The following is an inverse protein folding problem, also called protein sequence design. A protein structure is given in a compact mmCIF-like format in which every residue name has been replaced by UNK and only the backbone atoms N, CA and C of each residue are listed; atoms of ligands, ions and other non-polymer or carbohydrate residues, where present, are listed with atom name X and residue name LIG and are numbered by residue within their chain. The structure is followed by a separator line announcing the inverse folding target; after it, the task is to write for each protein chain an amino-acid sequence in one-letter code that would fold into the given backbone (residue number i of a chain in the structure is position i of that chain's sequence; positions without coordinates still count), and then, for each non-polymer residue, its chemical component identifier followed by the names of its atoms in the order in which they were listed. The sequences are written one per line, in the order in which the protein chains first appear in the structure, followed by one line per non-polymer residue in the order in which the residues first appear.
data_IF_824803559907
#
_entry.id   IF_824803559907
#
_cell.length_a   1.000
_cell.length_b   1.000
_cell.length_c   1.000
_cell.angle_alpha   90.00
_cell.angle_beta   90.00
_cell.angle_gamma   90.00
#
_symmetry.space_group_name_H-M   'P 1'
#
loop_
_entity.id
_entity.type
_entity.pdbx_description
1 polymer ?
#
# COMPACT_ATOMS: atom_id res chain seq x y z
N UNK A 1 11.46 -6.02 18.96
CA UNK A 1 10.44 -6.39 18.97
C UNK A 1 9.99 -4.39 18.46
N UNK A 2 9.94 -4.04 20.06
CA UNK A 2 9.69 -1.86 20.09
C UNK A 2 10.84 -1.46 18.49
N UNK A 3 11.84 -1.68 18.73
CA UNK A 3 12.32 -0.99 17.52
C UNK A 3 11.50 -1.59 16.14
N UNK A 4 11.46 -2.27 16.17
CA UNK A 4 10.54 -2.68 14.63
C UNK A 4 9.58 -2.28 14.61
N UNK A 5 8.52 -1.90 15.41
CA UNK A 5 7.16 -1.44 15.27
C UNK A 5 8.10 0.09 14.91
N UNK A 6 8.98 0.88 15.95
CA UNK A 6 8.91 1.99 15.49
C UNK A 6 9.25 2.69 14.12
N UNK A 7 10.33 1.44 13.56
CA UNK A 7 10.68 1.41 12.05
C UNK A 7 9.30 1.44 11.06
N UNK A 8 8.46 0.78 11.36
CA UNK A 8 7.51 0.52 10.73
C UNK A 8 6.52 1.61 11.11
N UNK A 9 6.11 1.99 11.98
CA UNK A 9 5.89 3.82 12.28
C UNK A 9 6.87 4.75 11.34
N UNK A 10 8.16 4.69 11.32
CA UNK A 10 8.57 5.98 10.98
C UNK A 10 8.00 5.91 9.20
N UNK A 11 7.98 4.54 8.50
CA UNK A 11 8.06 4.09 7.35
C UNK A 11 6.80 4.84 6.85
N UNK A 12 6.14 4.06 7.54
CA UNK A 12 4.11 4.74 7.42
C UNK A 12 4.17 6.32 7.43
N UNK A 13 4.77 7.14 8.61
CA UNK A 13 4.88 8.60 8.51
C UNK A 13 5.60 9.07 7.53
N UNK A 14 6.72 7.91 6.41
CA UNK A 14 7.08 8.50 5.32
C UNK A 14 6.42 8.74 3.98
N UNK A 15 5.57 8.35 4.00
CA UNK A 15 4.67 8.05 2.92
C UNK A 15 3.94 9.65 2.58
N UNK A 16 3.84 10.40 3.81
CA UNK A 16 3.64 11.96 3.45
C UNK A 16 4.14 12.77 2.38
N UNK A 17 5.78 12.42 2.62
CA UNK A 17 6.79 12.90 2.15
C UNK A 17 7.28 12.55 0.68
N UNK A 18 5.93 11.54 0.29
CA UNK A 18 6.52 10.75 -1.02
C UNK A 18 4.46 11.85 -2.27
N UNK A 19 4.81 11.81 -3.12
CA UNK A 19 4.42 12.43 -3.64
C UNK A 19 4.25 11.13 -4.87
N UNK A 20 2.48 11.77 -5.16
CA UNK A 20 2.61 10.82 -6.09
C UNK A 20 2.84 10.65 -7.65
N UNK A 21 4.02 10.29 -8.12
CA UNK A 21 5.04 10.74 -8.86
C UNK A 21 4.22 10.95 -10.27
N UNK A 22 3.05 10.07 -10.72
CA UNK A 22 1.94 9.83 -11.80
C UNK A 22 1.92 11.60 -11.76
N UNK A 23 1.46 12.24 -11.34
CA UNK A 23 0.39 13.44 -11.30
C UNK A 23 2.01 14.69 -12.19
N UNK A 24 3.30 14.62 -11.06
CA UNK A 24 4.46 15.04 -11.59
C UNK A 24 4.66 15.35 -13.09
N UNK A 25 4.33 14.06 -14.34
CA UNK A 25 4.30 13.84 -15.32
C UNK A 25 3.54 14.28 -15.81
N UNK A 26 2.56 14.91 -15.70
CA UNK A 26 1.61 15.63 -16.09
C UNK A 26 1.57 17.11 -15.51
N UNK A 27 2.48 17.66 -15.04
CA UNK A 27 2.90 19.06 -14.49
C UNK A 27 2.40 19.57 -13.53
N UNK A 28 1.66 18.74 -12.55
CA UNK A 28 0.69 18.89 -11.58
C UNK A 28 1.89 19.59 -10.29
N UNK A 29 1.94 20.62 -10.06
CA UNK A 29 3.07 21.52 -8.91
C UNK A 29 3.36 20.93 -7.89
N UNK A 30 1.77 20.55 -7.36
CA UNK A 30 1.83 19.92 -5.80
C UNK A 30 0.34 18.64 -6.26
N UNK A 31 1.25 17.63 -6.18
CA UNK A 31 0.27 16.05 -6.41
C UNK A 31 -0.02 15.21 -4.87
N UNK A 32 -1.11 14.92 -4.96
CA UNK A 32 -1.02 14.24 -3.59
C UNK A 32 -0.29 13.27 -3.07
N UNK A 33 0.08 12.70 -2.04
CA UNK A 33 1.21 12.38 -1.09
C UNK A 33 0.37 10.89 -1.18
N UNK A 34 1.35 9.66 -1.10
CA UNK A 34 0.96 8.18 -1.21
C UNK A 34 0.17 8.17 0.02
N UNK A 35 0.42 8.90 1.22
CA UNK A 35 -0.48 9.06 2.53
C UNK A 35 -2.15 9.20 2.33
N UNK A 36 -2.09 10.28 1.30
CA UNK A 36 -3.38 10.68 1.07
C UNK A 36 -4.19 10.12 0.07
N UNK A 37 -3.28 9.32 -0.65
CA UNK A 37 -3.75 8.11 -1.91
C UNK A 37 -4.75 7.04 -1.21
N UNK A 38 -3.50 6.98 0.26
CA UNK A 38 -3.91 5.33 0.60
C UNK A 38 -5.22 5.49 1.69
N UNK A 39 -5.15 6.84 2.31
CA UNK A 39 -6.12 6.70 3.36
C UNK A 39 -7.70 7.12 2.62
N UNK A 40 -7.77 7.87 1.36
CA UNK A 40 -9.11 7.97 0.25
C UNK A 40 -9.29 6.42 -0.30
N UNK A 41 -8.36 5.60 -0.63
CA UNK A 41 -8.24 4.52 -1.12
C UNK A 41 -9.05 3.66 0.08
N UNK A 42 -8.58 3.72 0.94
CA UNK A 42 -9.29 3.08 2.26
C UNK A 42 -10.68 3.18 2.97
N UNK A 43 -10.94 4.77 2.49
CA UNK A 43 -12.12 5.44 3.11
C UNK A 43 -13.17 4.57 1.90
N UNK A 44 -12.88 5.21 0.63
CA UNK A 44 -14.17 4.02 -0.79
C UNK A 44 -13.72 3.17 -0.94
N UNK A 45 -12.63 2.63 -0.83
CA UNK A 45 -12.86 0.47 -0.42
C UNK A 45 -13.78 0.39 0.30
N UNK A 46 -13.66 0.55 1.75
CA UNK A 46 -14.81 0.55 3.16
C UNK A 46 -16.59 0.55 2.66
N UNK A 47 -16.50 2.09 1.52
CA UNK A 47 -17.70 2.29 1.74
C UNK A 47 -18.42 1.37 0.34
N UNK A 48 -17.49 1.31 -0.80
CA UNK A 48 -17.76 0.20 -1.92
C UNK A 48 -18.15 -1.28 -0.76
N UNK A 49 -17.42 -2.08 -0.28
CA UNK A 49 -17.37 -3.17 0.04
C UNK A 49 -18.44 -3.25 0.92
N UNK A 50 -19.29 -2.40 1.91
CA UNK A 50 -20.23 -2.08 2.09
C UNK A 50 -21.62 -2.47 1.42
N UNK A 51 -21.27 -1.78 1.02
CA UNK A 51 -22.50 -1.67 -0.77
C UNK A 51 -22.60 -2.77 -1.23
N UNK A 52 -21.36 -3.84 -1.27
CA UNK A 52 -21.41 -5.15 -2.39
C UNK A 52 -21.52 -6.43 -0.92
N UNK A 53 -21.50 -6.25 0.50
CA UNK A 53 -21.21 -7.04 0.89
C UNK A 53 -20.05 -7.83 1.37
N UNK A 54 -19.13 -7.07 1.03
CA UNK A 54 -17.97 -7.61 1.51
C UNK A 54 -17.58 -7.11 2.97
N UNK A 55 -16.13 -8.01 3.89
CA UNK A 55 -15.75 -7.42 4.64
C UNK A 55 -14.82 -6.48 4.59
N UNK A 56 -15.74 -4.84 5.21
CA UNK A 56 -15.54 -3.32 4.63
C UNK A 56 -14.14 -3.12 5.79
N UNK A 57 -13.95 -3.99 7.02
CA UNK A 57 -12.83 -3.63 7.76
C UNK A 57 -11.37 -4.16 6.99
N UNK A 58 -11.69 -5.54 6.67
CA UNK A 58 -10.61 -5.96 5.76
C UNK A 58 -10.13 -5.43 4.56
N UNK A 59 -11.21 -5.00 3.94
CA UNK A 59 -10.75 -3.96 3.01
C UNK A 59 -10.36 -2.83 3.20
N UNK A 60 -11.09 -2.23 4.31
CA UNK A 60 -9.76 -1.13 4.71
C UNK A 60 -8.23 -0.83 4.75
N UNK A 61 -8.14 -1.77 5.98
CA UNK A 61 -7.18 -2.31 6.40
C UNK A 61 -5.73 -3.08 5.10
N UNK A 62 -6.85 -3.83 4.34
CA UNK A 62 -5.63 -3.60 2.74
C UNK A 62 -5.45 -2.32 2.10
N UNK A 63 -6.43 -1.40 2.58
CA UNK A 63 -5.76 -0.83 1.77
C UNK A 63 -5.16 0.45 2.58
N UNK A 64 -5.15 0.11 3.75
CA UNK A 64 -3.97 1.15 4.91
C UNK A 64 -2.34 0.80 3.98
N UNK A 65 -2.78 -0.37 4.06
CA UNK A 65 -0.94 -0.54 4.12
C UNK A 65 -0.56 -1.02 2.42
N UNK A 66 -1.41 -1.05 1.48
CA UNK A 66 -1.36 -1.41 -0.04
C UNK A 66 0.22 -0.73 -0.55
N UNK A 67 0.19 0.56 -0.40
CA UNK A 67 1.60 0.99 -0.74
C UNK A 67 2.82 1.24 0.33
N UNK A 68 2.44 1.13 1.26
CA UNK A 68 3.74 0.85 2.21
C UNK A 68 4.91 0.20 1.59
N UNK A 69 4.77 -0.45 0.72
CA UNK A 69 6.22 -0.96 0.22
C UNK A 69 7.04 0.37 -0.76
N UNK A 70 6.21 1.58 -0.84
CA UNK A 70 6.51 2.62 -2.13
C UNK A 70 7.42 3.32 -0.70
N UNK A 71 7.69 3.45 0.12
CA UNK A 71 8.37 4.35 1.27
C UNK A 71 9.90 3.60 0.86
N UNK A 72 10.24 2.25 0.34
CA UNK A 72 11.35 1.75 0.56
C UNK A 72 12.14 1.68 -1.52
N UNK A 73 11.14 1.40 -2.47
CA UNK A 73 10.94 1.77 -3.61
C UNK A 73 10.32 2.24 -4.61
N UNK A 74 10.03 3.57 -3.94
CA UNK A 74 9.02 4.75 -4.37
C UNK A 74 8.03 4.12 -4.91
N UNK A 75 7.29 4.99 -5.67
CA UNK A 75 6.09 5.00 -6.73
C UNK A 75 6.28 5.16 -7.48
N UNK A 76 6.26 3.80 -8.71
CA UNK A 76 5.97 3.70 -9.65
C UNK A 76 5.50 4.19 -10.96
N UNK A 77 6.07 5.36 -11.27
CA UNK A 77 4.97 5.72 -12.71
C UNK A 77 4.41 4.97 -13.64
N UNK A 78 3.23 4.95 -14.04
CA UNK A 78 2.91 4.15 -15.44
C UNK A 78 3.87 3.81 -16.45
N UNK A 79 4.69 4.49 -16.51
CA UNK A 79 5.45 4.34 -18.13
C UNK A 79 6.64 3.39 -17.79
N UNK A 80 7.39 3.41 -16.45
CA UNK A 80 8.20 2.84 -15.83
C UNK A 80 7.53 1.22 -15.69
N UNK A 81 6.30 1.06 -15.06
CA UNK A 81 5.77 -0.27 -14.82
C UNK A 81 5.96 -1.15 -15.79
N UNK A 82 5.58 -0.47 -17.48
CA UNK A 82 5.68 -1.12 -18.54
C UNK A 82 7.03 -1.79 -18.89
N UNK A 83 8.43 -1.33 -18.12
CA UNK A 83 9.18 -2.01 -18.35
C UNK A 83 10.06 -2.65 -16.65
N UNK A 84 9.30 -3.08 -15.70
CA UNK A 84 9.59 -3.63 -14.36
C UNK A 84 8.57 -5.12 -14.89
N UNK A 85 9.56 -5.51 -14.93
CA UNK A 85 8.53 -7.30 -15.09
C UNK A 85 8.25 -7.93 -13.99
N UNK A 86 8.61 -7.31 -13.06
CA UNK A 86 8.70 -7.77 -11.32
C UNK A 86 8.57 -7.22 -10.32
N UNK A 87 7.78 -6.45 -10.59
CA UNK A 87 7.15 -5.14 -9.64
C UNK A 87 6.46 -5.76 -8.21
N UNK A 88 5.69 -6.55 -8.74
CA UNK A 88 4.54 -7.17 -7.71
C UNK A 88 6.17 -7.90 -6.74
N UNK A 89 6.67 -8.69 -7.02
CA UNK A 89 7.58 -9.69 -6.62
C UNK A 89 8.18 -8.71 -5.54
N UNK A 90 8.57 -7.60 -5.98
CA UNK A 90 9.62 -6.67 -5.35
C UNK A 90 9.08 -6.42 -4.32
N UNK A 91 7.38 -5.64 -4.09
CA UNK A 91 6.41 -5.22 -3.28
C UNK A 91 6.34 -5.91 -2.40
N UNK A 92 5.88 -7.24 -2.98
CA UNK A 92 6.11 -8.35 -2.11
C UNK A 92 7.71 -8.54 -0.92
N UNK A 93 8.67 -8.44 -1.67
CA UNK A 93 9.59 -8.54 -0.49
C UNK A 93 9.94 -7.73 0.30
N UNK A 94 9.66 -6.46 -0.18
CA UNK A 94 9.83 -5.40 0.58
C UNK A 94 8.85 -5.55 2.35
N UNK A 95 7.30 -5.91 1.32
CA UNK A 95 6.33 -5.79 2.73
C UNK A 95 6.70 -7.15 3.76
N UNK A 96 7.18 -7.98 2.98
CA UNK A 96 7.90 -9.22 3.99
C UNK A 96 8.78 -8.96 5.02
N UNK A 97 9.59 -7.86 4.65
CA UNK A 97 11.02 -6.97 5.35
C UNK A 97 10.09 -6.03 5.82
N UNK A 98 8.94 -5.70 5.41
CA UNK A 98 8.82 -4.70 6.58
C UNK A 98 8.09 -5.32 7.93
N UNK A 99 7.53 -5.92 7.67
CA UNK A 99 6.46 -6.98 8.58
C UNK A 99 7.22 -8.08 9.53
N UNK A 100 8.21 -8.30 9.19
CA UNK A 100 9.22 -9.49 9.23
C UNK A 100 9.76 -9.63 11.02
N UNK A 101 8.71 -10.60 12.03
CA UNK A 101 8.68 -10.26 13.22
C UNK A 101 7.94 -9.27 13.82
N UNK A 102 7.13 -8.90 13.50
CA UNK A 102 5.99 -8.60 13.74
C UNK A 102 5.13 -9.15 14.18
N UNK A 103 3.94 -9.09 15.07
CA UNK A 103 3.00 -10.59 15.56
C UNK A 103 1.68 -10.23 14.83
N UNK A 104 1.15 -9.20 14.54
CA UNK A 104 0.45 -8.96 13.25
C UNK A 104 0.85 -9.01 11.64
N UNK A 105 2.00 -9.32 11.45
CA UNK A 105 3.15 -9.37 10.36
C UNK A 105 2.72 -10.57 9.28
N UNK A 106 2.36 -11.83 9.97
CA UNK A 106 1.60 -12.35 9.12
C UNK A 106 0.05 -12.26 8.69
N UNK A 107 -0.82 -12.20 9.02
CA UNK A 107 -1.86 -11.14 8.98
C UNK A 107 -1.75 -10.12 7.94
N UNK A 108 -1.13 -9.21 7.65
CA UNK A 108 -0.99 -8.27 6.80
C UNK A 108 -0.28 -8.85 5.54
N UNK A 109 0.44 -9.73 5.70
CA UNK A 109 1.11 -10.34 4.46
C UNK A 109 0.14 -11.46 3.51
N UNK A 110 -1.11 -11.92 4.74
CA UNK A 110 -2.07 -12.69 3.44
C UNK A 110 -2.99 -11.42 3.46
N UNK A 111 -3.37 -10.68 3.77
CA UNK A 111 -4.41 -9.98 3.16
C UNK A 111 -3.14 -9.39 2.08
N UNK A 112 -2.77 -8.55 1.94
CA UNK A 112 -1.82 -8.50 0.30
C UNK A 112 -1.96 -9.30 -0.55
N UNK A 113 -1.19 -10.54 -0.17
CA UNK A 113 -1.07 -11.49 -1.52
C UNK A 113 -2.98 -11.71 -1.80
N UNK A 114 -4.04 -11.89 -0.98
CA UNK A 114 -5.36 -12.20 -1.23
C UNK A 114 -5.57 -10.46 -2.40
N UNK A 115 -5.39 -9.36 -1.78
CA UNK A 115 -5.51 -8.46 -3.06
C UNK A 115 -5.06 -8.60 -4.32
N UNK A 116 -4.10 -9.09 -3.92
CA UNK A 116 -3.18 -9.52 -5.29
C UNK A 116 -3.50 -10.42 -6.73
N UNK A 117 -4.08 -11.15 -5.66
CA UNK A 117 -4.68 -12.94 -6.34
C UNK A 117 -5.91 -12.11 -6.92
N UNK A 118 -6.48 -11.11 -6.19
CA UNK A 118 -8.14 -10.99 -6.52
C UNK A 118 -9.39 -11.95 -6.80
N UNK A 119 -9.33 -12.71 -6.08
CA UNK A 119 -10.27 -14.11 -6.40
C UNK A 119 -11.60 -14.13 -5.11
N UNK A 120 -11.52 -12.75 -4.30
CA UNK A 120 -12.25 -12.74 -3.11
C UNK A 120 -12.86 -11.82 -3.32
N UNK A 121 -13.80 -10.82 -2.96
CA UNK A 121 -14.74 -9.92 -3.30
C UNK A 121 -14.55 -8.73 -2.39
N UNK A 122 -13.18 -9.00 -1.33
CA UNK A 122 -12.65 -7.95 -0.83
C UNK A 122 -11.00 -8.17 -1.71
#
# INVERSE_FOLDING_TARGET
MLQKIVNLIFESLHLKNLDHIGFKYLHIKQPDTVAEHSLNAAQIGYILAKMEGADANKVATMLVWHDIAETRIGDMHKVAVGYITNKKELERQVMKDQFNGLDFGEEIQTYFQEMDDRLTLE
#
